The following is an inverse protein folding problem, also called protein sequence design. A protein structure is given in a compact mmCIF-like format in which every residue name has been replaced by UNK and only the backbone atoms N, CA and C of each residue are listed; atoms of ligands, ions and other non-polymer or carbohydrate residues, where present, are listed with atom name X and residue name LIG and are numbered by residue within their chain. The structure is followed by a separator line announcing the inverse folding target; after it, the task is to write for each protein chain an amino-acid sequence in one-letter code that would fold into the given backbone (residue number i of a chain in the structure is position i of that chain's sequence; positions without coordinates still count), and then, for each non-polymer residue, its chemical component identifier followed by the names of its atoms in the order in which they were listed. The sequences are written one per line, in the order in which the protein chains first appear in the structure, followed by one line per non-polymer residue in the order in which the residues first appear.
data_IF_369388410584
#
_entry.id   IF_369388410584
#
_cell.length_a   1.000
_cell.length_b   1.000
_cell.length_c   1.000
_cell.angle_alpha   90.00
_cell.angle_beta   90.00
_cell.angle_gamma   90.00
#
_symmetry.space_group_name_H-M   'P 1'
#
loop_
_entity.id
_entity.type
_entity.pdbx_description
1 polymer ?
#
# COMPACT_ATOMS: atom_id res chain seq x y z
N UNK A 1 -15.76 -1.54 2.71
CA UNK A 1 -14.20 -1.57 1.87
C UNK A 1 -13.62 -2.53 2.55
N UNK A 2 -13.86 -2.88 3.56
CA UNK A 2 -12.95 -4.47 4.24
C UNK A 2 -13.89 -5.53 3.56
N UNK A 3 -14.64 -5.62 4.34
CA UNK A 3 -15.75 -6.67 4.27
C UNK A 3 -16.26 -7.10 2.50
N UNK A 4 -16.52 -5.68 1.48
CA UNK A 4 -16.66 -6.20 0.31
C UNK A 4 -16.26 -6.01 -0.68
N UNK A 5 -14.99 -5.55 -0.20
CA UNK A 5 -13.85 -5.49 -1.21
C UNK A 5 -12.49 -6.27 -1.17
N UNK A 6 -11.89 -6.56 0.15
CA UNK A 6 -10.63 -6.34 0.34
C UNK A 6 -10.84 -8.16 0.97
N UNK A 7 -11.66 -8.27 1.98
CA UNK A 7 -11.69 -9.97 1.95
C UNK A 7 -12.21 -10.60 0.36
N UNK A 8 -13.38 -9.96 0.03
CA UNK A 8 -13.65 -11.13 -1.30
C UNK A 8 -11.95 -11.03 -2.44
N UNK A 9 -11.30 -10.09 -2.21
CA UNK A 9 -9.63 -9.94 -3.05
C UNK A 9 -8.80 -10.96 -2.38
N UNK A 10 -9.00 -11.00 -0.89
CA UNK A 10 -8.43 -12.15 -0.12
C UNK A 10 -8.51 -13.51 -0.58
N UNK A 11 -9.79 -14.04 -1.12
CA UNK A 11 -10.38 -15.21 -1.00
C UNK A 11 -9.68 -15.73 -2.55
N UNK A 12 -9.50 -14.42 -2.99
CA UNK A 12 -9.31 -14.86 -4.94
C UNK A 12 -7.89 -14.81 -5.09
N UNK A 13 -7.21 -14.16 -4.54
CA UNK A 13 -5.55 -13.89 -4.48
C UNK A 13 -4.51 -14.28 -3.43
N UNK A 14 -5.00 -14.46 -2.25
CA UNK A 14 -4.14 -14.80 -1.07
C UNK A 14 -4.28 -16.00 -1.10
N UNK A 15 -2.86 -16.90 -0.52
CA UNK A 15 -2.70 -18.33 -0.24
C UNK A 15 -3.98 -18.28 0.85
N UNK A 16 -4.39 -19.88 0.84
CA UNK A 16 -5.57 -19.93 1.72
C UNK A 16 -5.31 -19.92 3.20
N UNK A 17 -3.98 -20.88 3.35
CA UNK A 17 -3.35 -20.62 4.30
C UNK A 17 -3.01 -19.66 5.38
N UNK A 18 -2.91 -18.39 4.65
CA UNK A 18 -2.51 -17.28 4.91
C UNK A 18 -4.35 -16.54 5.22
N UNK A 19 -5.23 -16.85 4.37
CA UNK A 19 -6.44 -15.79 4.60
C UNK A 19 -6.98 -15.93 6.06
N UNK A 20 -6.80 -16.87 6.89
CA UNK A 20 -7.14 -16.21 8.11
C UNK A 20 -6.59 -15.07 9.01
N UNK A 21 -5.19 -14.71 8.35
CA UNK A 21 -4.77 -13.46 8.90
C UNK A 21 -5.21 -11.73 8.54
N UNK A 22 -6.33 -12.08 7.44
CA UNK A 22 -7.33 -10.87 7.15
C UNK A 22 -7.98 -10.92 8.11
N UNK A 23 -7.23 -9.33 8.72
CA UNK A 23 -8.19 -8.81 9.97
C UNK A 23 -9.03 -7.70 9.68
N UNK A 24 -9.91 -6.87 10.17
CA UNK A 24 -10.42 -5.40 10.05
C UNK A 24 -9.46 -4.63 10.94
N UNK A 25 -9.22 -5.04 12.26
CA UNK A 25 -8.47 -4.37 13.10
C UNK A 25 -6.94 -3.83 12.63
N UNK A 26 -6.38 -5.06 11.62
CA UNK A 26 -5.61 -4.95 10.92
C UNK A 26 -5.43 -3.84 9.32
N UNK A 27 -6.56 -3.86 8.79
CA UNK A 27 -6.42 -3.14 7.81
C UNK A 27 -6.81 -1.63 8.33
N UNK A 28 -7.87 -1.17 9.44
CA UNK A 28 -7.79 -0.30 9.92
C UNK A 28 -6.90 0.39 10.36
N UNK A 29 -5.84 -0.46 11.40
CA UNK A 29 -4.79 0.36 11.63
C UNK A 29 -3.30 0.69 10.23
N UNK A 30 -3.72 -0.21 9.42
CA UNK A 30 -2.50 0.35 8.72
C UNK A 30 -3.16 1.90 7.58
N UNK A 31 -4.23 2.42 7.51
CA UNK A 31 -5.40 3.04 7.45
C UNK A 31 -4.79 4.12 8.63
N UNK A 32 -5.07 4.13 8.96
CA UNK A 32 -4.65 4.92 10.40
C UNK A 32 -3.39 5.74 10.53
N UNK A 33 -2.35 4.35 10.65
CA UNK A 33 -0.74 4.78 10.50
C UNK A 33 -0.68 5.15 9.30
N UNK A 34 -1.08 4.86 8.20
CA UNK A 34 -0.91 5.54 6.76
C UNK A 34 -1.40 7.29 7.25
N UNK A 35 -2.11 7.54 7.44
CA UNK A 35 -2.43 9.21 7.72
C UNK A 35 -1.33 9.50 8.57
N UNK A 36 -1.06 8.95 9.92
CA UNK A 36 -0.54 9.15 10.92
C UNK A 36 1.25 9.65 10.26
N UNK A 37 1.63 8.75 9.31
CA UNK A 37 2.81 8.71 8.70
C UNK A 37 2.77 10.07 7.89
N UNK A 38 1.58 10.46 7.26
CA UNK A 38 1.63 11.91 6.60
C UNK A 38 2.40 12.93 7.08
N UNK A 39 1.88 13.30 8.24
CA UNK A 39 2.51 14.23 9.78
C UNK A 39 4.13 13.60 9.64
N UNK A 40 4.53 12.17 9.33
CA UNK A 40 6.00 12.01 10.18
C UNK A 40 7.07 12.31 8.54
N UNK A 41 8.39 12.28 9.08
CA UNK A 41 9.21 11.81 7.53
C UNK A 41 9.76 13.55 7.49
N UNK A 42 10.80 13.38 5.88
CA UNK A 42 11.13 14.63 5.72
C UNK A 42 10.18 15.32 4.63
N UNK A 43 10.25 16.83 5.51
CA UNK A 43 9.59 17.62 4.83
C UNK A 43 10.22 19.03 4.21
N UNK A 44 11.31 19.04 4.30
CA UNK A 44 12.37 20.25 3.86
C UNK A 44 13.94 19.30 3.36
N UNK A 45 14.06 19.29 2.37
CA UNK A 45 14.96 18.91 1.25
C UNK A 45 16.49 19.43 2.15
N UNK A 46 17.42 18.21 1.86
CA UNK A 46 18.78 18.50 2.55
C UNK A 46 19.39 19.11 2.44
N UNK A 47 19.48 19.53 1.21
CA UNK A 47 20.31 20.92 0.77
C UNK A 47 19.88 22.27 1.11
N UNK A 48 18.79 22.31 2.08
CA UNK A 48 18.11 23.59 2.26
C UNK A 48 17.41 23.90 1.41
N UNK A 49 17.21 23.98 0.28
CA UNK A 49 16.31 24.65 -0.76
C UNK A 49 14.93 24.49 -0.62
N UNK A 50 14.41 24.51 0.36
CA UNK A 50 13.00 24.72 0.47
C UNK A 50 12.23 23.10 0.45
N UNK A 51 10.99 23.46 0.20
CA UNK A 51 10.18 21.96 1.02
C UNK A 51 9.74 20.84 0.07
N UNK A 52 10.21 19.27 0.39
CA UNK A 52 10.14 18.42 -0.73
C UNK A 52 8.89 18.25 -1.68
N UNK A 53 7.74 19.19 -1.52
CA UNK A 53 6.65 19.25 -2.61
C UNK A 53 6.74 20.17 -4.01
N UNK A 54 7.65 21.54 -3.33
CA UNK A 54 8.77 22.42 -4.34
C UNK A 54 9.16 21.96 -5.00
N UNK A 55 10.37 21.15 -4.64
CA UNK A 55 11.55 20.50 -5.10
C UNK A 55 10.86 18.87 -6.13
N UNK A 56 9.88 17.94 -5.72
CA UNK A 56 9.40 17.01 -6.85
C UNK A 56 8.26 17.47 -7.45
N UNK A 57 7.77 18.68 -7.65
CA UNK A 57 6.51 18.85 -8.29
C UNK A 57 5.15 18.11 -8.05
N UNK A 58 4.85 17.41 -9.95
CA UNK A 58 3.94 16.96 -9.95
C UNK A 58 4.64 15.19 -9.20
N UNK A 59 5.59 14.56 -9.06
CA UNK A 59 6.40 13.52 -8.85
C UNK A 59 5.84 13.62 -7.10
N UNK A 60 6.09 14.17 -6.65
CA UNK A 60 5.41 14.33 -4.97
C UNK A 60 4.40 13.86 -4.34
N UNK A 61 3.17 13.93 -5.51
CA UNK A 61 1.96 12.89 -4.50
C UNK A 61 2.37 11.80 -3.97
N UNK A 62 2.48 11.01 -5.15
CA UNK A 62 2.68 8.96 -5.42
C UNK A 62 3.88 9.16 -4.09
N UNK A 63 5.24 9.79 -4.66
CA UNK A 63 6.13 9.35 -3.57
C UNK A 63 5.61 9.53 -2.16
N UNK A 64 4.75 10.51 -2.03
CA UNK A 64 4.29 10.41 -0.61
C UNK A 64 3.18 9.65 -0.25
N UNK A 65 2.51 8.98 -0.97
CA UNK A 65 1.72 8.30 -0.38
C UNK A 65 2.27 6.88 -0.55
N UNK A 66 3.57 6.65 -1.40
CA UNK A 66 4.36 5.82 -0.96
C UNK A 66 5.04 5.66 0.38
N UNK A 67 5.60 6.71 0.43
CA UNK A 67 5.86 7.00 1.69
C UNK A 67 4.95 6.48 3.00
N UNK A 68 3.69 6.91 3.06
CA UNK A 68 2.66 7.27 4.19
C UNK A 68 2.47 5.61 4.34
N UNK A 69 2.11 5.01 3.35
CA UNK A 69 2.19 3.24 2.97
C UNK A 69 3.04 2.44 3.67
N UNK A 70 3.86 2.54 3.43
CA UNK A 70 5.34 1.87 4.17
C UNK A 70 5.69 2.19 5.70
N UNK A 71 6.06 3.94 5.54
CA UNK A 71 6.18 4.39 7.37
C UNK A 71 4.95 3.80 7.84
N UNK A 72 3.72 3.83 7.61
CA UNK A 72 2.24 3.41 8.46
C UNK A 72 2.51 1.84 8.54
N UNK A 73 3.02 1.35 8.08
CA UNK A 73 3.23 -0.57 8.66
C UNK A 73 4.54 -0.37 9.14
N UNK A 74 5.59 0.13 8.95
CA UNK A 74 6.60 0.18 9.97
C UNK A 74 6.15 0.77 11.45
N UNK A 75 5.27 1.73 11.60
CA UNK A 75 5.38 2.47 13.07
C UNK A 75 4.24 1.29 13.69
N UNK A 76 3.20 0.37 12.61
CA UNK A 76 2.22 -0.46 13.12
C UNK A 76 2.87 -1.80 13.66
N UNK A 77 4.13 -2.09 12.73
CA UNK A 77 5.21 -3.54 13.44
C UNK A 77 6.03 -2.98 14.76
N UNK A 78 6.82 -1.62 14.72
CA UNK A 78 7.53 -0.56 16.01
C UNK A 78 6.50 -0.93 17.53
N UNK A 79 5.09 -0.92 16.80
CA UNK A 79 3.76 -0.79 18.21
C UNK A 79 4.07 -2.28 18.74
N UNK A 80 3.86 -2.62 18.27
CA UNK A 80 3.59 -4.05 18.20
C UNK A 80 4.62 -4.90 19.07
N UNK A 81 5.62 -4.75 18.52
CA UNK A 81 7.20 -5.25 19.08
C UNK A 81 6.99 -4.73 20.66
N UNK A 82 6.15 -3.57 20.75
CA UNK A 82 6.39 -2.43 21.99
C UNK A 82 5.16 -3.13 22.93
N UNK A 83 4.32 -3.71 22.60
CA UNK A 83 3.29 -4.52 22.84
C UNK A 83 1.99 -3.16 23.26
N UNK A 84 1.94 -1.84 22.39
CA UNK A 84 1.18 -1.10 22.54
C UNK A 84 0.17 -1.12 21.40
N UNK A 85 0.18 -2.40 20.55
CA UNK A 85 -0.96 -2.51 19.79
C UNK A 85 -1.16 -3.89 19.89
N UNK A 86 -2.71 -4.58 19.66
CA UNK A 86 -2.93 -5.44 19.44
C UNK A 86 -3.04 -6.69 18.47
N UNK A 87 -2.77 -7.61 18.67
CA UNK A 87 -2.73 -8.68 16.79
C UNK A 87 -1.61 -9.34 17.07
N UNK A 88 -1.31 -10.17 15.87
CA UNK A 88 -0.04 -11.00 15.62
C UNK A 88 0.32 -10.14 13.69
N UNK A 89 1.72 -9.97 14.09
CA UNK A 89 2.48 -9.53 12.89
C UNK A 89 1.89 -9.77 11.51
N UNK A 90 1.76 -10.96 11.17
CA UNK A 90 0.92 -11.71 10.21
C UNK A 90 0.01 -11.24 9.85
N UNK A 91 -1.18 -10.78 10.68
CA UNK A 91 -2.43 -10.24 10.47
C UNK A 91 -2.31 -8.64 9.69
N UNK A 92 -1.61 -7.91 9.97
CA UNK A 92 -0.99 -6.52 9.55
C UNK A 92 -0.76 -7.09 8.08
N UNK A 93 1.25 -7.85 8.32
CA UNK A 93 1.27 -8.12 6.91
C UNK A 93 0.60 -8.37 5.49
N UNK A 94 -0.32 -9.40 6.19
CA UNK A 94 -1.37 -10.34 5.49
C UNK A 94 -2.18 -9.42 4.71
N UNK A 95 -3.02 -8.67 5.72
CA UNK A 95 -3.95 -7.73 5.44
C UNK A 95 -3.17 -6.46 4.79
N UNK A 96 -2.03 -5.90 4.44
CA UNK A 96 -1.61 -4.80 4.16
C UNK A 96 -1.33 -5.62 2.15
N UNK A 97 -0.41 -6.79 2.17
CA UNK A 97 -0.60 -7.35 0.94
C UNK A 97 -1.73 -7.39 0.00
N UNK A 98 -3.06 -7.83 0.98
CA UNK A 98 -4.53 -7.94 0.47
C UNK A 98 -4.91 -6.08 0.13
N UNK A 99 -4.48 -5.54 0.62
CA UNK A 99 -4.63 -3.93 0.62
C UNK A 99 -3.91 -3.52 -0.83
N UNK A 100 -2.83 -4.04 -0.86
CA UNK A 100 -1.71 -3.46 -2.28
C UNK A 100 -2.71 -4.05 -3.45
N UNK A 101 -3.17 -4.92 -3.43
CA UNK A 101 -4.33 -5.60 -4.29
C UNK A 101 -5.43 -5.24 -4.60
N UNK A 102 -6.24 -4.45 -3.49
CA UNK A 102 -7.22 -3.66 -3.44
C UNK A 102 -6.98 -2.55 -4.42
N UNK A 103 -6.00 -1.50 -3.86
CA UNK A 103 -5.29 -0.10 -3.98
C UNK A 103 -4.41 0.09 -5.53
N UNK A 104 -4.17 -1.02 -6.05
CA UNK A 104 -3.71 -0.93 -7.66
C UNK A 104 -4.86 -1.05 -8.63
N UNK A 105 -5.74 -1.57 -8.46
CA UNK A 105 -6.90 -1.55 -9.22
C UNK A 105 -7.36 -0.32 -9.41
N UNK A 106 -6.89 0.96 -9.25
CA UNK A 106 -7.35 2.41 -8.92
C UNK A 106 -6.41 2.93 -10.44
N UNK A 107 -5.28 1.95 -10.72
CA UNK A 107 -4.43 2.11 -11.64
C UNK A 107 -3.54 3.24 -11.43
N UNK A 108 -2.60 2.77 -12.70
CA UNK A 108 -1.28 4.09 -12.77
C UNK A 108 -1.34 5.14 -12.67
N UNK A 109 -2.93 5.71 -12.98
CA UNK A 109 -3.08 7.10 -13.02
C UNK A 109 -2.97 7.95 -11.67
N UNK A 110 -3.64 7.11 -10.95
CA UNK A 110 -4.01 7.63 -9.62
C UNK A 110 -2.60 7.59 -8.51
N UNK A 111 -2.01 8.81 -7.80
CA UNK A 111 -0.82 9.12 -7.02
C UNK A 111 -0.92 7.49 -6.05
N UNK A 112 -1.90 7.34 -5.28
CA UNK A 112 -2.35 6.03 -4.47
C UNK A 112 -2.13 4.74 -5.69
N UNK A 113 -2.84 4.38 -6.81
CA UNK A 113 -2.24 3.28 -7.36
C UNK A 113 -0.95 3.43 -7.64
N UNK A 114 -0.50 4.11 -8.07
CA UNK A 114 1.34 4.23 -8.44
C UNK A 114 1.76 3.67 -7.32
N UNK A 115 1.70 4.58 -6.03
CA UNK A 115 2.48 3.88 -4.60
C UNK A 115 2.01 2.46 -4.47
N UNK A 116 0.95 2.29 -4.61
CA UNK A 116 1.20 0.79 -4.63
C UNK A 116 1.38 -0.26 -5.59
N UNK A 117 1.83 0.09 -6.40
CA UNK A 117 2.55 -0.36 -7.61
C UNK A 117 3.76 -0.34 -7.55
N UNK A 118 4.45 0.51 -6.78
CA UNK A 118 6.06 0.56 -6.07
C UNK A 118 5.82 -0.36 -5.19
N UNK A 119 5.22 -0.36 -3.79
CA UNK A 119 5.35 -1.36 -3.18
C UNK A 119 4.85 -2.95 -3.61
N UNK A 120 4.33 -3.13 -4.23
CA UNK A 120 3.66 -4.53 -5.19
C UNK A 120 5.42 -5.35 -5.58
N UNK A 121 5.61 -4.10 -6.71
CA UNK A 121 7.02 -4.61 -7.26
C UNK A 121 8.16 -4.51 -6.45
N UNK A 122 8.50 -3.59 -5.72
CA UNK A 122 9.10 -3.74 -4.85
C UNK A 122 9.82 -4.88 -3.87
N UNK A 123 8.60 -5.39 -3.01
CA UNK A 123 7.75 -6.07 -2.37
C UNK A 123 8.54 -7.61 -3.04
N UNK A 124 7.41 -7.54 -4.55
CA UNK A 124 8.14 -9.26 -5.11
C UNK A 124 9.60 -9.37 -5.79
N UNK A 125 10.69 -7.98 -5.81
CA UNK A 125 12.03 -8.14 -5.97
C UNK A 125 12.85 -8.71 -4.77
N UNK A 126 12.02 -8.11 -4.08
CA UNK A 126 12.77 -8.52 -2.11
C UNK A 126 12.20 -10.11 -1.60
N UNK A 127 11.09 -10.55 -2.26
CA UNK A 127 10.87 -11.93 -2.11
C UNK A 127 9.45 -11.81 -0.87
N UNK A 128 9.33 -10.40 -0.76
CA UNK A 128 8.34 -10.41 0.46
C UNK A 128 6.74 -11.37 0.45
N UNK A 129 6.79 -11.53 -0.83
CA UNK A 129 5.76 -12.53 -1.23
C UNK A 129 6.21 -13.39 -2.53
N UNK A 130 5.70 -14.36 -3.01
CA UNK A 130 5.33 -14.98 -3.79
C UNK A 130 4.55 -15.59 -4.12
N UNK A 131 4.26 -15.51 -6.03
CA UNK A 131 3.22 -16.20 -6.37
C UNK A 131 3.09 -17.05 -6.62
N UNK A 132 2.16 -18.20 -5.86
CA UNK A 132 2.44 -19.83 -5.99
C UNK A 132 1.31 -19.88 -7.61
N UNK A 133 2.14 -21.26 -7.89
CA UNK A 133 1.25 -21.88 -8.86
C UNK A 133 0.19 -22.22 -9.06
N UNK A 134 -1.19 -22.16 -7.73
CA UNK A 134 -2.06 -21.43 -7.91
C UNK A 134 -2.28 -20.83 -8.26
N UNK A 135 -1.67 -19.41 -8.35
CA UNK A 135 -2.18 -17.65 -8.70
C UNK A 135 -2.55 -17.40 -7.57
N UNK A 136 -2.20 -17.41 -6.49
CA UNK A 136 -2.34 -16.98 -5.16
C UNK A 136 -1.02 -15.84 -4.57
N UNK A 137 -1.35 -15.10 -3.78
CA UNK A 137 0.35 -14.40 -3.16
C UNK A 137 0.62 -15.10 -1.97
N UNK A 138 1.72 -15.21 -1.18
CA UNK A 138 1.74 -15.53 -0.40
C UNK A 138 2.99 -14.92 0.67
N UNK A 139 2.55 -14.40 1.48
CA UNK A 139 3.71 -13.26 2.42
C UNK A 139 4.68 -14.53 3.02
N UNK A 140 5.97 -13.74 2.99
CA UNK A 140 6.99 -14.20 3.72
C UNK A 140 7.43 -13.28 4.70
N UNK A 141 6.68 -13.55 5.58
CA UNK A 141 6.71 -12.49 7.10
C UNK A 141 8.32 -11.54 7.64
N UNK A 142 9.09 -12.61 7.34
CA UNK A 142 10.51 -12.33 7.82
C UNK A 142 10.77 -11.44 6.49
N UNK A 143 10.87 -11.78 5.29
CA UNK A 143 11.17 -10.83 4.23
C UNK A 143 10.40 -9.91 3.78
N UNK A 144 9.41 -9.52 4.39
CA UNK A 144 8.13 -8.76 4.06
C UNK A 144 8.99 -7.38 5.27
N UNK A 145 9.14 -7.68 6.50
CA UNK A 145 9.72 -6.92 7.10
C UNK A 145 10.82 -6.51 6.94
N UNK A 146 11.55 -6.74 6.23
CA UNK A 146 13.41 -6.23 5.58
C UNK A 146 12.59 -5.17 4.52
N UNK A 147 11.70 -5.81 3.06
CA UNK A 147 11.53 -5.05 2.08
C UNK A 147 10.64 -3.47 2.72
N UNK A 148 9.98 -3.95 3.43
CA UNK A 148 9.05 -2.68 4.58
C UNK A 148 10.32 -1.69 4.84
N UNK A 149 11.17 -2.16 5.49
CA UNK A 149 12.44 -1.24 5.88
C UNK A 149 13.27 -0.16 4.84
N UNK A 150 13.41 -1.53 3.80
CA UNK A 150 14.02 -0.88 2.72
C UNK A 150 13.70 -0.25 1.61
N UNK A 151 12.17 -0.21 1.36
CA UNK A 151 11.69 0.81 0.57
C UNK A 151 11.13 2.06 1.26
N UNK A 152 11.06 1.87 2.69
CA UNK A 152 10.84 3.11 3.67
C UNK A 152 12.19 4.02 3.44
N UNK A 153 13.73 3.41 4.02
CA UNK A 153 14.85 4.10 3.91
C UNK A 153 14.74 4.72 2.38
N UNK A 154 14.52 3.68 0.93
CA UNK A 154 14.68 4.30 -0.57
C UNK A 154 14.05 5.54 -0.61
N UNK A 155 12.50 5.61 0.16
CA UNK A 155 11.48 6.54 -0.52
C UNK A 155 11.77 7.87 0.34
N UNK A 156 12.35 7.47 1.34
CA UNK A 156 12.73 9.00 2.42
C UNK A 156 14.19 9.62 1.90
N UNK A 157 14.94 8.72 1.36
CA UNK A 157 15.82 9.18 0.94
C UNK A 157 15.59 10.22 -0.53
N UNK A 158 15.46 9.70 -1.13
CA UNK A 158 14.25 10.60 -2.70
C UNK A 158 14.04 11.49 -2.51
N UNK A 159 13.00 11.82 -1.14
CA UNK A 159 12.54 12.57 -0.34
C UNK A 159 13.26 13.81 -0.11
N UNK A 160 14.24 13.34 0.62
CA UNK A 160 15.73 13.92 1.14
C UNK A 160 16.37 14.70 0.43
N UNK A 161 16.53 13.94 -0.93
CA UNK A 161 17.37 14.72 -2.15
C UNK A 161 17.20 15.67 -2.89
N UNK A 162 15.57 15.27 -3.02
CA UNK A 162 14.57 16.31 -3.54
C UNK A 162 15.01 16.48 -5.19
N UNK A 163 15.85 15.08 -5.44
CA UNK A 163 15.62 15.25 -6.90
C UNK A 163 14.42 14.42 -7.73
N UNK A 164 13.94 15.26 -8.53
CA UNK A 164 13.15 15.32 -9.19
C UNK A 164 12.98 13.85 -10.67
N UNK A 165 14.53 14.02 -11.22
CA UNK A 165 14.82 13.14 -11.88
C UNK A 165 14.50 11.70 -11.76
N UNK A 166 15.64 11.54 -10.65
CA UNK A 166 15.22 9.86 -9.77
C UNK A 166 13.94 9.53 -9.36
N UNK A 167 13.10 10.50 -8.51
CA UNK A 167 11.78 10.13 -8.23
C UNK A 167 11.12 9.66 -9.82
N UNK A 168 11.28 10.57 -11.29
CA UNK A 168 10.59 9.85 -12.20
C UNK A 168 10.99 8.99 -12.91
N UNK A 169 12.42 8.60 -12.22
CA UNK A 169 13.03 7.38 -12.75
C UNK A 169 12.50 5.93 -12.12
N UNK A 170 12.71 6.27 -10.71
CA UNK A 170 11.61 5.24 -10.02
C UNK A 170 10.52 5.38 -10.43
N UNK A 171 9.64 5.87 -10.58
CA UNK A 171 8.01 5.66 -11.51
C UNK A 171 8.15 4.89 -12.26
N UNK A 172 8.98 4.95 -13.23
CA UNK A 172 9.04 4.27 -14.58
C UNK A 172 9.33 3.15 -14.17
N UNK A 173 10.17 2.82 -13.50
CA UNK A 173 10.77 1.41 -13.23
C UNK A 173 10.11 0.65 -11.97
N UNK A 174 9.58 1.28 -10.99
CA UNK A 174 8.97 0.38 -9.92
C UNK A 174 7.09 0.58 -9.65
N UNK A 175 6.56 1.60 -10.59
CA UNK A 175 5.27 1.80 -10.79
C UNK A 175 4.33 1.22 -11.79
N UNK A 176 4.58 -0.08 -12.33
CA UNK A 176 4.49 -0.66 -13.57
C UNK A 176 3.73 -1.58 -13.31
N UNK A 177 2.39 -1.95 -14.04
CA UNK A 177 1.82 -2.91 -14.12
C UNK A 177 2.13 -4.51 -14.92
N UNK A 178 2.49 -5.09 -14.56
CA UNK A 178 2.99 -6.48 -15.45
C UNK A 178 1.96 -7.44 -15.77
N UNK A 179 2.42 -7.97 -17.14
CA UNK A 179 1.41 -8.64 -17.68
C UNK A 179 0.78 -9.80 -16.90
N UNK A 180 1.37 -10.38 -15.41
CA UNK A 180 1.08 -11.47 -14.49
C UNK A 180 -0.08 -10.86 -13.56
N UNK A 181 -0.03 -9.62 -12.92
CA UNK A 181 -0.25 -8.99 -12.55
C UNK A 181 -1.98 -8.54 -12.58
N UNK A 182 -1.87 -8.14 -14.20
CA UNK A 182 -2.91 -7.28 -14.78
C UNK A 182 -3.65 -8.71 -14.98
N UNK A 183 -3.34 -9.79 -15.51
CA UNK A 183 -4.20 -11.19 -15.52
C UNK A 183 -5.22 -11.16 -14.36
N UNK A 184 -4.43 -10.96 -12.87
CA UNK A 184 -5.08 -11.78 -11.61
C UNK A 184 -5.65 -9.83 -11.23
N UNK A 185 -5.82 -9.17 -11.93
CA UNK A 185 -6.64 -8.22 -11.43
C UNK A 185 -7.78 -9.05 -12.55
N UNK A 186 -7.52 -8.83 -13.28
CA UNK A 186 -8.78 -9.00 -14.51
C UNK A 186 -9.64 -10.41 -13.87
N UNK A 187 -8.73 -11.10 -13.27
CA UNK A 187 -9.55 -12.23 -12.29
C UNK A 187 -11.05 -11.39 -11.74
N UNK A 188 -10.40 -10.21 -10.58
CA UNK A 188 -10.96 -9.73 -9.73
C UNK A 188 -12.41 -9.11 -10.53
N UNK A 189 -12.25 -8.35 -11.74
CA UNK A 189 -13.48 -8.05 -12.15
C UNK A 189 -14.10 -8.86 -12.74
N UNK A 190 -13.84 -10.12 -13.48
CA UNK A 190 -14.54 -11.08 -14.22
C UNK A 190 -15.47 -11.99 -12.80
N UNK A 191 -15.04 -11.30 -11.40
CA UNK A 191 -15.70 -12.20 -10.47
C UNK A 191 -16.57 -10.86 -10.14
N UNK A 192 -16.77 -10.11 -10.74
CA UNK A 192 -17.13 -8.79 -10.31
C UNK A 192 -16.78 -8.13 -8.69
N UNK A 193 -15.80 -8.46 -8.20
CA UNK A 193 -15.92 -7.60 -6.94
C UNK A 193 -15.98 -6.00 -7.15
N UNK A 194 -15.95 -5.23 -6.51
CA UNK A 194 -16.41 -3.85 -6.64
C UNK A 194 -15.27 -3.41 -6.73
N UNK A 195 -14.73 -2.08 -7.47
CA UNK A 195 -13.08 -1.45 -7.08
C UNK A 195 -13.34 -0.35 -6.15
N UNK A 196 -14.67 0.14 -5.91
CA UNK A 196 -14.81 1.17 -4.71
C UNK A 196 -16.45 0.81 -4.27
N UNK A 197 -17.12 1.76 -2.76
CA UNK A 197 -18.43 1.88 -2.79
C UNK A 197 -18.77 3.12 -3.20
N UNK A 198 -19.94 3.27 -3.24
CA UNK A 198 -20.55 4.58 -3.82
C UNK A 198 -21.66 4.22 -2.44
N UNK A 199 -21.43 5.89 -1.84
CA UNK A 199 -22.62 5.99 -0.69
C UNK A 199 -24.12 6.81 -0.80
N UNK A 200 -24.65 6.36 -0.94
CA UNK A 200 -26.33 7.12 -1.20
C UNK A 200 -26.24 8.07 0.51
N UNK A 201 -25.84 9.45 0.24
CA UNK A 201 -26.02 10.07 0.93
C UNK A 201 -27.01 11.64 0.58
N UNK A 202 -27.35 12.25 1.53
CA UNK A 202 -28.43 13.35 1.48
C UNK A 202 -29.31 13.64 2.47
N UNK A 203 -29.57 14.98 2.74
CA UNK A 203 -30.87 15.48 3.59
C UNK A 203 -32.37 14.28 3.17
N UNK A 204 -32.14 14.34 1.70
CA UNK A 204 -33.39 13.25 1.45
C UNK A 204 -33.24 11.81 1.78
N UNK A 205 -31.99 11.17 1.99
CA UNK A 205 -31.57 10.26 2.34
C UNK A 205 -32.05 9.75 3.81
N UNK A 206 -31.92 10.76 4.69
CA UNK A 206 -32.14 10.83 6.00
C UNK A 206 -33.27 11.06 6.33
N UNK A 207 -33.99 11.19 5.44
CA UNK A 207 -35.88 11.87 5.77
C UNK A 207 -35.71 13.13 6.27
N UNK A 208 -34.53 13.84 6.22
CA UNK A 208 -35.09 15.55 6.50
C UNK A 208 -35.04 16.40 5.82
N UNK A 209 -36.65 16.80 5.72
CA UNK A 209 -37.00 18.06 4.54
C UNK A 209 -36.69 19.02 5.24
#
# INVERSE_FOLDING_TARGET
KFDKILVPISKELIDADQQKYIKFDAFFANVMFHEVAHGLGIKKIITGKGFVREALKEQYSWLEEGKADVLGLYMVTGLLKKGELAGDIKDYYTTFMAGILRSVRFGVSEAHGKANMQCFNYFQEKGAFERTSKGTYKVNFEKFATAMNELSAFIITLQGNGDKVAVEKAQKEKAVISTELQKDLDRLTRKSIPVDVVFEQGVDVLGVK
#
